data_IF_467687861397
#
_entry.id   IF_467687861397
#
_cell.length_a   1.000
_cell.length_b   1.000
_cell.length_c   1.000
_cell.angle_alpha   90.00
_cell.angle_beta   90.00
_cell.angle_gamma   90.00
#
_symmetry.space_group_name_H-M   'P 1'
#
loop_
_entity.id
_entity.type
_entity.pdbx_description
1 polymer ?
#
# COMPACT_ATOMS: atom_id res chain seq x y z
N UNK A 1 -17.43 3.08 11.58
CA UNK A 1 -17.28 2.82 10.21
C UNK A 1 -16.84 3.58 9.19
N UNK A 2 -18.52 4.00 8.61
CA UNK A 2 -18.19 5.20 7.93
C UNK A 2 -18.28 6.62 7.72
N UNK A 3 -17.41 6.91 8.99
CA UNK A 3 -16.79 8.05 9.19
C UNK A 3 -15.40 7.49 8.77
N UNK A 4 -14.54 6.75 8.99
CA UNK A 4 -13.06 6.15 8.69
C UNK A 4 -12.92 6.46 7.02
N UNK A 5 -14.20 5.72 6.27
CA UNK A 5 -14.04 5.63 4.81
C UNK A 5 -14.18 7.01 4.14
N UNK A 6 -16.13 7.91 4.81
CA UNK A 6 -15.96 9.03 4.77
C UNK A 6 -14.41 9.83 4.39
N UNK A 7 -13.56 9.88 5.54
CA UNK A 7 -12.23 10.93 5.46
C UNK A 7 -11.33 10.13 4.41
N UNK A 8 -11.45 8.46 4.40
CA UNK A 8 -10.10 8.23 3.34
C UNK A 8 -10.60 8.91 1.88
N UNK A 9 -12.18 8.88 1.98
CA UNK A 9 -12.58 8.95 0.81
C UNK A 9 -12.14 10.38 0.22
N UNK A 10 -12.59 11.49 1.00
CA UNK A 10 -12.17 12.72 0.94
C UNK A 10 -10.79 13.32 0.52
N UNK A 11 -9.77 12.81 1.74
CA UNK A 11 -8.46 13.12 1.28
C UNK A 11 -8.02 12.31 -0.08
N UNK A 12 -8.31 11.19 -0.19
CA UNK A 12 -7.76 10.28 -1.60
C UNK A 12 -8.35 11.50 -2.67
N UNK A 13 -10.01 11.80 -2.77
CA UNK A 13 -10.34 12.40 -4.13
C UNK A 13 -9.78 13.52 -4.19
N UNK A 14 -9.13 14.57 -3.05
CA UNK A 14 -8.84 15.87 -2.82
C UNK A 14 -6.59 15.20 -3.61
N UNK A 15 -6.21 14.14 -3.67
CA UNK A 15 -5.15 14.54 -3.71
C UNK A 15 -4.93 13.41 -5.11
N UNK A 16 -5.93 12.71 -5.63
CA UNK A 16 -5.87 12.20 -7.18
C UNK A 16 -6.34 13.33 -7.82
N UNK A 17 -6.15 14.27 -8.05
CA UNK A 17 -6.22 15.38 -9.26
C UNK A 17 -4.88 15.25 -9.83
N UNK A 18 -5.16 15.51 -11.24
CA UNK A 18 -3.74 15.59 -12.12
C UNK A 18 -2.71 16.96 -11.66
N UNK A 19 -3.48 18.09 -11.58
CA UNK A 19 -2.68 19.25 -11.24
C UNK A 19 -1.63 18.15 -9.91
N UNK A 20 -2.25 18.17 -8.78
CA UNK A 20 -1.45 17.33 -7.55
C UNK A 20 -0.58 16.71 -8.13
N UNK A 21 -0.33 15.60 -9.36
CA UNK A 21 0.58 14.88 -9.21
C UNK A 21 1.46 15.84 -10.39
N UNK A 22 1.42 16.65 -10.94
CA UNK A 22 1.90 17.42 -11.73
C UNK A 22 3.02 18.39 -10.92
N UNK A 23 2.34 18.88 -9.76
CA UNK A 23 3.44 19.65 -8.64
C UNK A 23 3.84 18.87 -8.05
N UNK A 24 3.37 17.74 -7.32
CA UNK A 24 4.73 16.43 -6.98
C UNK A 24 6.01 16.60 -7.82
N UNK A 25 5.58 16.02 -9.40
CA UNK A 25 6.72 15.83 -10.10
C UNK A 25 7.51 16.98 -10.20
N UNK A 26 7.14 18.18 -10.48
CA UNK A 26 8.15 19.47 -10.37
C UNK A 26 8.62 20.08 -9.52
N UNK A 27 8.25 19.32 -7.78
CA UNK A 27 9.00 19.28 -6.97
C UNK A 27 9.99 18.33 -6.50
N UNK A 28 9.47 17.16 -7.43
CA UNK A 28 10.95 16.35 -6.91
C UNK A 28 11.92 16.64 -7.83
N UNK A 29 11.46 17.06 -9.39
CA UNK A 29 12.81 17.62 -10.31
C UNK A 29 13.50 18.53 -9.63
N UNK A 30 13.05 19.50 -8.84
CA UNK A 30 13.34 20.91 -8.93
C UNK A 30 14.16 20.54 -7.72
N UNK A 31 14.09 19.52 -6.64
CA UNK A 31 14.69 19.52 -5.49
C UNK A 31 15.33 18.39 -5.22
N UNK A 32 14.95 17.08 -5.73
CA UNK A 32 15.64 15.82 -5.78
C UNK A 32 16.72 15.46 -7.32
N UNK A 33 17.61 15.76 -6.25
CA UNK A 33 18.64 15.15 -7.27
C UNK A 33 18.44 13.21 -7.98
N UNK A 34 19.35 13.49 -9.42
CA UNK A 34 19.21 11.78 -10.21
C UNK A 34 19.34 10.69 -9.15
N UNK A 35 18.66 10.05 -9.48
CA UNK A 35 18.84 8.41 -8.82
C UNK A 35 18.28 8.50 -7.30
N UNK A 36 17.96 9.32 -6.72
CA UNK A 36 17.22 9.24 -5.19
C UNK A 36 15.58 8.57 -5.29
N UNK A 37 15.56 7.56 -4.36
CA UNK A 37 14.34 6.92 -4.14
C UNK A 37 13.60 8.16 -3.03
N UNK A 38 12.29 8.06 -3.40
CA UNK A 38 11.67 8.71 -2.53
C UNK A 38 10.90 8.46 -1.67
N UNK A 39 10.91 8.42 0.08
CA UNK A 39 9.81 7.63 0.81
C UNK A 39 9.30 8.34 1.87
N UNK A 40 8.29 8.74 1.95
CA UNK A 40 7.67 9.82 3.00
C UNK A 40 8.15 9.55 4.25
N UNK A 41 8.48 10.89 4.60
CA UNK A 41 9.13 10.28 6.39
C UNK A 41 8.56 9.73 7.29
N UNK A 42 7.04 9.90 6.94
CA UNK A 42 6.29 8.47 7.74
C UNK A 42 6.42 7.33 7.44
N UNK A 43 6.90 6.90 5.84
CA UNK A 43 7.25 5.43 5.45
C UNK A 43 8.60 5.15 6.42
N UNK A 44 9.51 5.94 6.50
CA UNK A 44 10.67 5.92 7.28
C UNK A 44 10.29 5.73 8.80
N UNK A 45 9.30 5.92 9.12
CA UNK A 45 8.93 6.40 10.71
C UNK A 45 9.46 7.62 11.40
N UNK A 46 10.33 8.65 10.57
CA UNK A 46 10.92 9.80 10.78
C UNK A 46 9.38 10.90 11.25
N UNK A 47 7.91 10.78 11.12
CA UNK A 47 7.62 11.39 11.54
C UNK A 47 6.34 10.96 13.02
N UNK A 48 6.95 9.88 13.47
CA UNK A 48 6.49 9.25 14.78
C UNK A 48 7.66 10.34 15.88
N UNK A 49 8.21 11.29 15.76
CA UNK A 49 9.58 11.33 16.84
C UNK A 49 9.00 12.70 17.85
N UNK A 50 7.69 12.99 17.77
CA UNK A 50 6.95 13.33 19.43
C UNK A 50 5.57 12.29 19.63
N UNK A 51 5.85 12.08 21.09
CA UNK A 51 5.05 10.96 21.03
C UNK A 51 3.23 11.62 21.02
N UNK A 52 3.15 12.72 20.63
CA UNK A 52 1.69 12.93 19.88
C UNK A 52 1.61 12.63 18.33
N UNK A 53 2.50 12.28 18.00
CA UNK A 53 2.94 11.57 16.66
C UNK A 53 1.68 10.37 16.63
N UNK A 54 0.61 10.11 16.56
CA UNK A 54 0.08 8.75 16.58
C UNK A 54 0.22 7.62 15.90
N UNK A 55 0.40 6.40 15.92
CA UNK A 55 0.78 5.30 14.85
C UNK A 55 -0.08 5.46 13.32
N UNK A 56 0.99 5.34 13.07
CA UNK A 56 1.07 5.23 10.95
C UNK A 56 0.51 4.08 10.48
N UNK A 57 -0.22 3.99 9.95
CA UNK A 57 -0.56 2.88 8.69
C UNK A 57 -0.86 3.04 7.70
N UNK A 58 0.56 2.65 6.57
CA UNK A 58 0.20 2.78 5.51
C UNK A 58 -0.59 1.02 4.69
N UNK A 59 -1.81 1.44 3.78
CA UNK A 59 -2.66 0.74 3.15
C UNK A 59 -2.59 0.94 1.51
N UNK A 60 -2.14 -0.15 1.34
CA UNK A 60 -2.34 -0.22 -0.65
C UNK A 60 -3.49 -1.25 -1.06
N UNK A 61 -4.13 -0.68 -1.96
CA UNK A 61 -4.88 -1.22 -2.14
C UNK A 61 -5.04 -1.97 -3.75
N UNK A 62 -4.44 -3.38 -4.02
CA UNK A 62 -3.85 -4.14 -5.25
C UNK A 62 -5.26 -4.53 -5.57
N UNK A 63 -6.22 -4.14 -5.69
CA UNK A 63 -7.94 -5.03 -5.92
C UNK A 63 -7.97 -5.05 -7.38
N UNK A 64 -6.81 -4.13 -8.28
CA UNK A 64 -7.25 -3.62 -10.10
C UNK A 64 -6.05 -4.99 -10.29
N UNK A 65 -5.65 -5.63 -9.59
CA UNK A 65 -4.20 -6.36 -10.10
C UNK A 65 -4.51 -7.69 -10.10
N UNK A 66 -4.40 -7.93 -11.63
CA UNK A 66 -5.37 -9.26 -12.03
C UNK A 66 -4.51 -10.57 -11.84
N UNK A 67 -4.50 -10.72 -11.07
CA UNK A 67 -4.08 -11.85 -10.65
C UNK A 67 -4.51 -13.36 -11.16
N UNK A 68 -5.63 -13.65 -11.24
CA UNK A 68 -6.34 -14.34 -11.75
C UNK A 68 -6.21 -14.58 -13.72
N UNK A 69 -5.68 -13.27 -14.06
CA UNK A 69 -5.14 -13.16 -15.34
C UNK A 69 -4.34 -13.27 -16.29
N UNK A 70 -3.06 -14.08 -14.50
CA UNK A 70 -1.33 -14.34 -15.07
C UNK A 70 -1.35 -15.88 -15.43
N UNK A 71 -1.43 -16.41 -16.57
CA UNK A 71 -0.92 -17.83 -16.87
C UNK A 71 0.59 -17.84 -18.20
N UNK A 72 1.24 -18.22 -17.16
CA UNK A 72 2.44 -18.43 -18.47
C UNK A 72 2.90 -19.88 -19.32
N UNK A 73 1.60 -20.17 -19.26
CA UNK A 73 1.89 -22.05 -19.70
C UNK A 73 1.57 -22.92 -18.43
N UNK A 74 1.35 -22.65 -16.94
CA UNK A 74 1.69 -23.57 -16.30
C UNK A 74 0.39 -23.26 -15.17
N UNK A 75 -0.70 -22.77 -15.48
CA UNK A 75 -1.85 -22.25 -14.76
C UNK A 75 -1.42 -20.89 -13.98
N UNK A 76 -3.02 -20.74 -13.84
CA UNK A 76 -2.67 -19.35 -12.55
C UNK A 76 -2.27 -19.49 -11.59
N UNK A 77 -1.64 -18.71 -10.68
CA UNK A 77 -1.24 -18.22 -9.35
C UNK A 77 -2.24 -18.63 -8.78
N UNK A 78 -1.75 -18.94 -7.51
CA UNK A 78 -2.37 -19.41 -6.39
C UNK A 78 -2.66 -18.31 -5.30
N UNK A 79 -1.20 -17.29 -5.07
CA UNK A 79 -1.28 -16.31 -4.70
C UNK A 79 -0.38 -15.34 -5.29
N UNK A 80 -0.38 -14.03 -5.02
CA UNK A 80 0.39 -12.60 -5.14
C UNK A 80 0.51 -12.11 -4.28
N UNK A 81 1.92 -12.03 -3.72
CA UNK A 81 2.23 -10.80 -2.78
C UNK A 81 3.01 -10.07 -2.94
N UNK A 82 2.95 -8.60 -2.09
CA UNK A 82 3.90 -7.73 -2.29
C UNK A 82 5.00 -8.23 -1.55
N UNK A 83 6.13 -7.75 -2.15
CA UNK A 83 7.43 -7.91 -0.66
C UNK A 83 7.93 -6.58 -1.41
N UNK A 84 8.95 -5.96 -0.54
CA UNK A 84 9.28 -5.04 0.06
C UNK A 84 10.69 -5.38 -0.13
N UNK A 85 11.56 -4.52 -0.71
CA UNK A 85 13.36 -4.87 -0.84
C UNK A 85 13.77 -3.49 0.57
N UNK A 86 12.90 -2.86 0.92
CA UNK A 86 13.33 -1.50 1.85
C UNK A 86 13.19 -2.35 3.32
N UNK A 87 14.71 -2.45 3.36
CA UNK A 87 14.93 -2.69 4.52
C UNK A 87 14.54 -2.31 6.27
N UNK A 88 13.84 -0.96 5.64
CA UNK A 88 13.38 -0.56 6.78
C UNK A 88 11.85 0.31 6.02
N UNK A 89 10.54 -0.39 6.46
CA UNK A 89 9.71 0.39 6.48
C UNK A 89 9.44 0.75 8.19
N UNK A 90 9.01 1.43 8.84
CA UNK A 90 8.85 2.19 9.84
C UNK A 90 8.12 2.14 10.37
N UNK A 91 6.66 2.02 9.71
CA UNK A 91 4.97 1.33 9.82
C UNK A 91 4.47 0.22 9.84
N UNK A 92 3.23 0.27 10.24
CA UNK A 92 2.58 -0.90 9.88
C UNK A 92 2.24 -0.67 8.16
N UNK A 93 2.32 -1.80 7.76
CA UNK A 93 2.10 -1.94 6.08
C UNK A 93 0.65 -2.66 6.13
N UNK A 94 -0.11 -2.52 5.38
CA UNK A 94 -1.70 -2.99 5.01
C UNK A 94 -2.09 -3.51 3.24
N UNK A 95 -1.86 -4.58 2.35
CA UNK A 95 -1.87 -4.68 1.22
C UNK A 95 -3.28 -5.82 0.88
N UNK A 96 -3.95 -5.11 0.58
CA UNK A 96 -5.65 -6.03 0.16
C UNK A 96 -5.68 -6.08 -1.64
N UNK A 97 -5.77 -7.22 -1.86
CA UNK A 97 -5.90 -7.91 -3.32
C UNK A 97 -7.08 -8.72 -3.56
N UNK A 98 -7.08 -8.85 -4.84
CA UNK A 98 -8.41 -9.83 -4.84
C UNK A 98 -8.11 -11.68 -4.91
N UNK A 99 -8.52 -12.49 -4.33
CA UNK A 99 -8.34 -14.00 -4.21
C UNK A 99 -7.96 -14.39 -6.31
N UNK A 100 -7.22 -15.36 -5.67
CA UNK A 100 -7.04 -15.99 -7.03
C UNK A 100 -8.03 -16.79 -7.72
N UNK A 101 -8.89 -17.21 -6.54
CA UNK A 101 -10.14 -18.45 -6.22
C UNK A 101 -11.07 -18.18 -7.38
N UNK A 102 -11.41 -16.73 -7.83
CA UNK A 102 -12.45 -16.15 -8.81
C UNK A 102 -13.65 -16.33 -7.87
N UNK A 103 -13.61 -16.72 -6.55
CA UNK A 103 -15.11 -16.51 -5.57
C UNK A 103 -15.51 -14.95 -5.36
N UNK A 104 -14.59 -14.22 -5.78
CA UNK A 104 -14.92 -12.70 -4.59
C UNK A 104 -14.48 -12.48 -3.36
N UNK A 105 -13.78 -13.53 -3.04
CA UNK A 105 -12.95 -12.97 -1.72
C UNK A 105 -11.60 -12.75 -1.97
N UNK A 106 -11.26 -12.21 -0.75
CA UNK A 106 -10.42 -10.98 -0.84
C UNK A 106 -8.98 -11.70 0.29
N UNK A 107 -8.04 -11.45 -0.11
CA UNK A 107 -6.71 -11.55 1.08
C UNK A 107 -5.95 -10.49 1.58
N UNK A 108 -5.84 -10.01 2.63
CA UNK A 108 -5.56 -9.00 3.30
C UNK A 108 -3.63 -9.73 3.98
N UNK A 109 -2.66 -8.82 3.64
CA UNK A 109 -1.70 -9.01 4.08
C UNK A 109 -0.86 -7.75 4.70
N UNK A 110 -0.89 -8.29 6.15
CA UNK A 110 -0.16 -7.61 7.14
C UNK A 110 0.87 -7.14 7.59
N UNK A 111 2.19 -6.53 7.69
CA UNK A 111 3.40 -6.34 8.10
C UNK A 111 3.66 -5.53 9.17
N UNK A 112 4.41 -5.41 9.60
CA UNK A 112 5.15 -4.77 11.18
C UNK A 112 6.23 -4.11 10.19
N UNK A 113 6.87 -3.21 11.31
CA UNK A 113 8.09 -2.38 10.42
C UNK A 113 9.67 -3.29 11.30
N UNK A 114 9.37 -4.75 11.42
CA UNK A 114 10.28 -5.92 11.23
C UNK A 114 10.08 -6.60 10.31
N UNK A 115 11.40 -6.87 9.70
CA UNK A 115 11.27 -7.93 8.67
C UNK A 115 11.13 -9.14 8.67
N UNK A 116 9.96 -9.54 8.31
CA UNK A 116 9.56 -11.26 8.40
C UNK A 116 8.10 -12.03 8.46
N UNK A 117 7.29 -11.30 9.29
CA UNK A 117 5.73 -11.76 9.47
C UNK A 117 5.06 -10.77 8.68
N UNK A 118 4.74 -11.96 7.42
CA UNK A 118 3.47 -11.07 6.40
C UNK A 118 2.30 -12.31 7.28
N UNK A 119 1.27 -11.57 7.62
CA UNK A 119 0.10 -12.66 8.13
C UNK A 119 -0.61 -12.30 7.09
N UNK A 120 -1.22 -13.50 6.54
CA UNK A 120 -2.47 -13.46 5.59
C UNK A 120 -3.70 -13.70 5.95
N UNK A 121 -4.56 -12.52 5.75
CA UNK A 121 -6.00 -12.76 6.20
C UNK A 121 -7.15 -13.05 5.30
N UNK A 122 -7.85 -14.30 5.00
CA UNK A 122 -8.84 -14.41 4.25
C UNK A 122 -9.97 -14.05 4.93
N UNK A 123 -10.76 -13.40 3.94
CA UNK A 123 -11.93 -12.49 4.19
C UNK A 123 -13.09 -13.22 3.12
N UNK A 124 -13.81 -14.21 3.78
CA UNK A 124 -15.08 -14.75 2.37
C UNK A 124 -16.16 -13.55 3.09
N UNK A 125 -16.60 -12.88 2.00
CA UNK A 125 -17.84 -11.94 2.11
C UNK A 125 -19.34 -12.83 1.60
N UNK A 126 -20.35 -12.83 2.77
CA UNK A 126 -21.25 -13.82 2.57
C UNK A 126 -22.34 -12.65 2.29
#
# INVERSE_FOLDING_TARGET
MSQIATHAHTTISVATKADHFFDLIDWIELHMGPGRLMFSKLVLGGGLANADDGPVLMVSSNRRFPVAQLDFGFGGPILATVCTTAEKIGVGYVSQRESALGDGSWTYSVGGAMAGDEIFIHKQEY
#
